data_IF_571248059213
#
_entry.id   IF_571248059213
#
_cell.length_a   1.000
_cell.length_b   1.000
_cell.length_c   1.000
_cell.angle_alpha   90.00
_cell.angle_beta   90.00
_cell.angle_gamma   90.00
#
_symmetry.space_group_name_H-M   'P 1'
#
loop_
_entity.id
_entity.type
_entity.pdbx_description
1 polymer ?
#
# COMPACT_ATOMS: atom_id res chain seq x y z
N UNK A 1 -18.75 -14.82 0.49
CA UNK A 1 -18.26 -14.96 1.68
C UNK A 1 -17.60 -16.34 1.25
N UNK A 2 -16.57 -16.77 0.93
CA UNK A 2 -15.93 -18.12 0.82
C UNK A 2 -16.23 -19.13 2.35
N UNK A 3 -16.72 -19.66 2.55
CA UNK A 3 -17.26 -20.76 3.75
C UNK A 3 -15.60 -20.60 4.73
N UNK A 4 -14.45 -20.57 4.52
CA UNK A 4 -13.19 -21.12 4.71
C UNK A 4 -12.30 -19.50 5.15
N UNK A 5 -13.18 -18.63 4.56
CA UNK A 5 -12.26 -16.50 4.32
C UNK A 5 -12.17 -16.94 5.82
N UNK A 6 -11.23 -15.90 6.74
CA UNK A 6 -9.53 -15.74 5.15
C UNK A 6 -9.19 -16.81 4.54
N UNK A 7 -9.35 -17.86 5.20
CA UNK A 7 -8.18 -19.44 4.66
C UNK A 7 -8.29 -19.55 3.57
N UNK A 8 -7.61 -20.14 2.65
CA UNK A 8 -7.89 -20.98 1.77
C UNK A 8 -8.36 -22.13 1.56
N UNK A 9 -8.14 -23.21 2.62
CA UNK A 9 -8.97 -24.43 3.06
C UNK A 9 -9.19 -24.29 4.29
N UNK A 10 -10.60 -25.38 4.89
CA UNK A 10 -10.58 -25.82 6.61
C UNK A 10 -9.44 -26.41 6.94
N UNK A 11 -8.75 -26.94 5.96
CA UNK A 11 -7.31 -28.00 7.27
C UNK A 11 -6.44 -27.04 7.34
N UNK A 12 -6.09 -25.52 6.44
CA UNK A 12 -5.25 -25.04 6.56
C UNK A 12 -5.41 -24.03 7.54
N UNK A 13 -6.98 -24.03 7.71
CA UNK A 13 -7.59 -23.08 8.80
C UNK A 13 -6.87 -23.82 10.19
N UNK A 14 -7.53 -24.81 10.15
CA UNK A 14 -7.91 -25.65 11.19
C UNK A 14 -6.13 -25.81 11.97
N UNK A 15 -4.80 -26.11 10.88
CA UNK A 15 -3.78 -25.95 11.49
C UNK A 15 -3.18 -25.01 11.67
N UNK A 16 -3.13 -24.05 11.41
CA UNK A 16 -3.07 -22.71 11.79
C UNK A 16 -3.76 -22.57 13.28
N UNK A 17 -4.80 -22.30 13.40
CA UNK A 17 -5.41 -22.01 14.33
C UNK A 17 -5.05 -22.79 15.64
N UNK A 18 -4.86 -24.30 15.43
CA UNK A 18 -4.33 -25.25 16.43
C UNK A 18 -2.73 -24.88 16.93
N UNK A 19 -2.22 -24.49 16.15
CA UNK A 19 -0.67 -23.79 16.23
C UNK A 19 -0.39 -22.72 16.70
N UNK A 20 -1.43 -21.56 16.66
CA UNK A 20 -1.73 -20.01 17.28
C UNK A 20 -2.41 -20.17 18.55
N UNK A 21 -3.25 -21.27 18.72
CA UNK A 21 -3.70 -21.54 20.27
C UNK A 21 -2.96 -22.35 21.14
N UNK A 22 -1.77 -23.11 20.55
CA UNK A 22 -1.14 -23.55 21.47
C UNK A 22 0.18 -23.06 21.93
N UNK A 23 0.60 -21.66 20.65
CA UNK A 23 1.81 -20.84 21.06
C UNK A 23 0.76 -19.94 22.19
N UNK A 24 0.36 -19.40 21.68
CA UNK A 24 -0.68 -18.42 22.19
C UNK A 24 -0.59 -18.88 23.59
N UNK A 25 -1.79 -19.39 23.98
CA UNK A 25 -1.73 -20.48 25.27
C UNK A 25 -1.00 -20.28 26.13
N UNK A 26 -0.02 -20.97 25.61
CA UNK A 26 1.59 -21.13 26.26
C UNK A 26 2.30 -19.44 26.83
N UNK A 27 1.72 -18.63 26.41
CA UNK A 27 2.25 -16.86 26.38
C UNK A 27 0.84 -16.08 27.31
N UNK A 28 -0.05 -16.92 27.93
CA UNK A 28 -1.19 -15.85 28.17
C UNK A 28 -1.60 -14.76 27.26
N UNK A 29 -1.58 -14.62 26.09
CA UNK A 29 -2.77 -14.07 24.95
C UNK A 29 -3.77 -14.63 24.75
N UNK A 30 -4.64 -13.33 24.45
CA UNK A 30 -6.18 -13.23 24.61
C UNK A 30 -5.82 -13.70 22.62
N UNK A 31 -6.71 -15.55 22.79
CA UNK A 31 -6.85 -16.36 21.50
C UNK A 31 -7.38 -15.16 20.29
N UNK A 32 -8.52 -14.16 20.93
CA UNK A 32 -9.08 -13.93 19.52
C UNK A 32 -8.26 -12.22 19.04
N UNK A 33 -7.90 -11.88 19.63
CA UNK A 33 -6.48 -10.53 19.45
C UNK A 33 -5.41 -11.33 18.72
N UNK A 34 -5.10 -12.62 19.02
CA UNK A 34 -4.21 -13.23 18.67
C UNK A 34 -4.46 -13.88 17.56
N UNK A 35 -5.50 -14.42 16.87
CA UNK A 35 -6.15 -15.10 15.48
C UNK A 35 -6.06 -13.77 14.96
N UNK A 36 -6.54 -12.28 15.32
CA UNK A 36 -7.14 -11.21 14.85
C UNK A 36 -5.49 -10.64 13.93
N UNK A 37 -4.19 -10.62 14.72
CA UNK A 37 -3.50 -10.51 14.15
C UNK A 37 -2.74 -11.44 13.35
N UNK A 38 -2.77 -12.96 13.41
CA UNK A 38 -2.32 -13.77 12.46
C UNK A 38 -3.34 -13.62 11.06
N UNK A 39 -4.62 -12.91 11.15
CA UNK A 39 -5.46 -12.90 10.20
C UNK A 39 -4.83 -11.50 9.33
N UNK A 40 -4.56 -10.35 10.46
CA UNK A 40 -4.39 -8.95 9.43
C UNK A 40 -2.91 -9.60 8.81
N UNK A 41 -2.08 -10.27 9.12
CA UNK A 41 -0.94 -10.77 8.68
C UNK A 41 -1.16 -10.99 7.50
N UNK A 42 -1.80 -12.24 7.25
CA UNK A 42 -2.29 -13.31 5.96
C UNK A 42 -2.58 -12.21 5.08
N UNK A 43 -3.88 -11.74 5.34
CA UNK A 43 -4.14 -10.61 4.62
C UNK A 43 -3.26 -9.46 3.66
N UNK A 44 -2.74 -9.05 4.41
CA UNK A 44 -1.29 -8.17 4.11
C UNK A 44 -0.78 -8.81 3.60
N UNK A 45 0.15 -9.89 3.54
CA UNK A 45 0.86 -10.92 2.76
C UNK A 45 0.71 -10.93 0.92
N UNK A 46 -1.04 -11.41 1.16
CA UNK A 46 -1.62 -11.70 0.85
C UNK A 46 -1.99 -10.57 -0.77
N UNK A 47 -1.94 -9.49 -0.05
CA UNK A 47 -2.00 -8.12 -0.61
C UNK A 47 -0.91 -7.71 -1.42
N UNK A 48 0.26 -7.96 -0.72
CA UNK A 48 1.68 -7.85 -1.37
C UNK A 48 1.76 -8.68 -2.54
N UNK A 49 1.27 -9.55 -2.45
CA UNK A 49 1.85 -10.96 -3.48
C UNK A 49 1.05 -10.28 -4.82
N UNK A 50 -0.14 -10.04 -4.43
CA UNK A 50 -1.12 -9.62 -5.34
C UNK A 50 -0.42 -8.39 -5.94
N UNK A 51 0.29 -7.04 -5.35
CA UNK A 51 0.40 -6.04 -6.13
C UNK A 51 1.97 -6.94 -6.82
N UNK A 52 2.96 -7.10 -6.25
CA UNK A 52 4.27 -7.63 -6.80
C UNK A 52 3.78 -8.43 -8.08
N UNK A 53 2.99 -9.18 -8.25
CA UNK A 53 2.47 -9.47 -9.77
C UNK A 53 2.04 -8.69 -10.56
N UNK A 54 1.14 -7.50 -10.01
CA UNK A 54 0.28 -6.84 -11.00
C UNK A 54 1.89 -5.41 -11.21
N UNK A 55 2.62 -5.48 -10.25
CA UNK A 55 3.49 -4.73 -10.61
C UNK A 55 5.22 -5.19 -10.78
N UNK A 56 4.84 -6.78 -11.22
CA UNK A 56 6.33 -7.00 -11.96
C UNK A 56 6.31 -6.98 -13.75
N UNK A 57 6.84 -7.34 -14.20
CA UNK A 57 6.77 -7.54 -15.97
C UNK A 57 6.53 -9.19 -15.61
N UNK A 58 5.78 -9.39 -16.53
CA UNK A 58 5.38 -10.77 -16.60
C UNK A 58 6.15 -11.78 -16.57
N UNK A 59 7.71 -11.83 -17.22
CA UNK A 59 8.80 -12.94 -17.11
C UNK A 59 9.12 -12.98 -16.07
N UNK A 60 8.99 -11.96 -14.86
CA UNK A 60 9.19 -11.64 -13.72
C UNK A 60 8.56 -11.85 -12.42
N UNK A 61 7.12 -12.42 -12.70
CA UNK A 61 5.81 -12.52 -11.49
C UNK A 61 6.64 -13.58 -10.84
N UNK A 62 6.63 -14.79 -11.46
CA UNK A 62 7.15 -15.97 -10.97
C UNK A 62 8.55 -15.70 -9.80
N UNK A 63 9.77 -14.99 -10.46
CA UNK A 63 10.45 -14.86 -9.67
C UNK A 63 10.60 -13.82 -8.45
N UNK A 64 9.75 -13.00 -8.82
CA UNK A 64 9.73 -12.03 -7.30
C UNK A 64 8.74 -12.75 -6.12
N UNK A 65 8.17 -13.40 -6.23
CA UNK A 65 6.75 -14.17 -5.64
C UNK A 65 7.88 -15.54 -4.95
N UNK A 66 8.60 -15.94 -6.12
CA UNK A 66 9.86 -16.73 -5.36
C UNK A 66 10.94 -16.39 -4.63
N UNK A 67 11.33 -15.38 -4.32
CA UNK A 67 12.06 -14.39 -3.83
C UNK A 67 11.46 -14.23 -2.04
N UNK A 68 10.23 -13.54 -2.49
CA UNK A 68 9.66 -13.12 -1.43
C UNK A 68 9.23 -14.85 -0.17
N UNK A 69 9.24 -16.06 -0.80
CA UNK A 69 8.83 -17.19 -0.50
C UNK A 69 10.38 -17.29 0.58
N UNK A 70 11.15 -17.00 -0.37
CA UNK A 70 12.51 -17.51 0.48
C UNK A 70 13.42 -16.56 1.00
N UNK A 71 12.51 -15.44 0.96
CA UNK A 71 13.31 -13.74 1.90
C UNK A 71 14.20 -13.37 1.39
N UNK A 72 14.58 -13.70 0.55
CA UNK A 72 15.71 -13.18 -1.10
C UNK A 72 15.55 -11.99 -1.33
N UNK A 73 14.57 -11.50 -1.21
CA UNK A 73 13.86 -9.69 -2.30
C UNK A 73 15.88 -9.09 -2.19
N UNK A 74 15.83 -8.98 -2.96
CA UNK A 74 17.03 -7.83 -3.58
C UNK A 74 16.64 -6.64 -3.54
N UNK A 75 16.78 -6.22 -2.24
CA UNK A 75 16.71 -4.01 -2.17
C UNK A 75 16.83 -4.03 -3.58
N UNK A 76 15.50 -2.86 -3.53
CA UNK A 76 16.29 -1.38 -5.00
C UNK A 76 15.07 -1.57 -5.81
N UNK A 77 13.48 -2.01 -5.33
CA UNK A 77 12.73 -1.92 -6.31
C UNK A 77 11.18 -1.39 -5.70
N UNK A 78 10.95 -1.50 -4.67
CA UNK A 78 9.33 -1.02 -4.05
C UNK A 78 9.47 -1.36 -2.62
N UNK A 79 8.80 -0.42 -1.73
CA UNK A 79 8.76 -1.04 -0.02
C UNK A 79 7.67 -1.51 0.46
N UNK A 80 7.58 -2.69 -0.62
CA UNK A 80 6.64 -3.50 -0.41
C UNK A 80 7.13 -4.62 0.66
N UNK A 81 7.10 -4.27 1.73
CA UNK A 81 7.42 -5.16 2.72
C UNK A 81 7.69 -6.61 2.82
N UNK A 82 9.26 -6.78 3.08
CA UNK A 82 9.75 -8.01 3.52
C UNK A 82 8.77 -8.79 4.78
N UNK A 83 8.89 -10.10 5.00
CA UNK A 83 8.11 -10.75 5.39
C UNK A 83 8.51 -10.44 6.98
N UNK A 84 10.16 -10.13 7.54
CA UNK A 84 9.95 -9.47 8.45
C UNK A 84 9.70 -8.32 9.48
N UNK A 85 9.40 -7.42 8.27
CA UNK A 85 8.73 -5.82 8.76
C UNK A 85 7.08 -6.15 8.88
N UNK A 86 6.78 -6.97 8.30
CA UNK A 86 5.36 -7.83 8.55
C UNK A 86 5.17 -8.55 9.84
N UNK A 87 5.78 -9.00 10.07
CA UNK A 87 6.10 -9.97 11.37
C UNK A 87 6.30 -8.96 12.76
N UNK A 88 6.83 -7.98 12.81
CA UNK A 88 7.17 -7.09 13.30
C UNK A 88 6.19 -6.42 13.93
N UNK A 89 4.66 -6.08 12.43
CA UNK A 89 3.98 -5.11 12.32
C UNK A 89 2.74 -5.87 13.48
N UNK A 90 2.93 -7.08 12.87
CA UNK A 90 2.01 -8.34 13.78
C UNK A 90 1.94 -8.61 15.14
N UNK A 91 3.68 -8.52 15.65
CA UNK A 91 3.98 -8.78 17.21
C UNK A 91 3.24 -7.43 17.84
N UNK A 92 3.80 -5.89 17.42
CA UNK A 92 3.28 -4.85 17.63
C UNK A 92 1.63 -4.36 17.85
N UNK A 93 0.88 -5.08 16.88
CA UNK A 93 -0.87 -4.81 16.79
C UNK A 93 -1.34 -6.13 17.84
N UNK A 94 -0.64 -6.89 18.20
CA UNK A 94 -1.03 -8.36 19.13
C UNK A 94 -0.47 -7.32 20.78
N UNK A 95 0.52 -6.79 20.89
CA UNK A 95 1.32 -6.29 22.07
C UNK A 95 -0.16 -4.83 22.77
N UNK A 96 -0.56 -4.05 21.67
CA UNK A 96 -1.72 -3.69 21.33
C UNK A 96 -3.04 -3.88 22.18
N UNK A 97 -3.14 -5.10 21.69
CA UNK A 97 -4.59 -5.60 21.89
C UNK A 97 -4.42 -6.20 23.25
N UNK A 98 -3.17 -6.90 23.83
CA UNK A 98 -3.20 -7.11 24.91
C UNK A 98 -1.91 -6.58 25.74
N UNK A 99 -2.04 -5.45 25.93
CA UNK A 99 -0.87 -4.91 26.96
C UNK A 99 -0.33 -5.27 28.11
N UNK A 100 -0.82 -6.54 28.91
CA UNK A 100 -0.38 -6.99 30.15
C UNK A 100 0.46 -8.08 30.06
N UNK A 101 0.72 -9.04 28.93
CA UNK A 101 1.03 -9.86 28.75
C UNK A 101 2.96 -9.67 28.98
N UNK A 102 3.84 -10.16 29.38
CA UNK A 102 5.01 -10.33 29.01
C UNK A 102 5.53 -11.22 28.38
N UNK A 103 6.24 -10.73 26.57
CA UNK A 103 6.28 -12.00 25.90
C UNK A 103 7.62 -12.05 26.32
N UNK A 104 8.27 -12.57 26.77
CA UNK A 104 9.47 -13.38 27.17
C UNK A 104 10.25 -14.03 25.62
N UNK A 105 9.34 -14.53 24.69
CA UNK A 105 9.31 -15.00 23.76
C UNK A 105 8.66 -14.69 22.49
N UNK A 106 9.40 -13.03 21.98
CA UNK A 106 8.63 -12.53 21.17
C UNK A 106 9.36 -14.02 19.97
N UNK A 107 10.26 -14.14 19.65
CA UNK A 107 10.97 -15.12 18.60
C UNK A 107 10.13 -16.57 18.21
N UNK A 108 9.55 -17.33 19.06
CA UNK A 108 8.56 -18.42 18.98
C UNK A 108 7.27 -17.90 18.33
N UNK A 109 7.06 -16.48 18.67
CA UNK A 109 5.73 -16.08 18.03
C UNK A 109 5.89 -15.36 16.49
N UNK A 110 7.21 -14.85 16.41
CA UNK A 110 7.81 -14.44 14.93
C UNK A 110 7.77 -15.80 13.99
N UNK A 111 8.48 -16.99 14.42
CA UNK A 111 8.43 -17.70 13.37
C UNK A 111 7.28 -18.01 13.48
N UNK A 112 6.34 -18.64 14.24
CA UNK A 112 4.86 -18.80 13.72
C UNK A 112 4.20 -18.22 12.76
N UNK A 113 4.29 -16.68 12.88
CA UNK A 113 3.80 -15.59 11.91
C UNK A 113 4.60 -15.16 10.64
N UNK A 114 6.14 -15.79 10.78
CA UNK A 114 6.21 -15.99 9.44
C UNK A 114 6.37 -17.40 8.62
N UNK A 115 5.95 -18.48 9.07
CA UNK A 115 5.34 -19.68 8.67
C UNK A 115 3.96 -19.40 8.22
N UNK A 116 3.10 -18.40 8.62
CA UNK A 116 1.64 -18.65 7.93
C UNK A 116 2.06 -17.67 7.37
N UNK A 117 2.65 -17.09 6.74
CA UNK A 117 3.43 -16.02 5.77
C UNK A 117 3.67 -16.78 5.01
N UNK A 118 5.02 -17.22 4.73
CA UNK A 118 5.61 -18.60 3.95
C UNK A 118 4.41 -19.15 2.78
N UNK A 119 3.64 -19.92 4.00
CA UNK A 119 3.03 -20.45 3.71
C UNK A 119 1.60 -20.03 2.26
N UNK A 120 1.19 -18.39 2.54
CA UNK A 120 0.73 -17.83 2.29
C UNK A 120 0.99 -17.71 0.81
N UNK A 121 2.25 -17.02 0.76
CA UNK A 121 3.34 -16.87 -0.45
C UNK A 121 3.32 -18.00 -1.59
N UNK A 122 4.00 -19.07 -0.94
CA UNK A 122 3.84 -20.54 -1.12
C UNK A 122 2.46 -20.83 -1.97
N UNK A 123 1.34 -20.65 -1.44
CA UNK A 123 -0.23 -21.03 -1.96
C UNK A 123 0.03 -20.03 -3.18
N UNK A 124 0.32 -18.44 -3.07
CA UNK A 124 0.30 -17.65 -4.16
C UNK A 124 1.19 -18.14 -5.55
N UNK A 125 2.52 -18.64 -4.96
CA UNK A 125 3.19 -18.85 -5.95
C UNK A 125 2.54 -20.10 -6.72
N UNK A 126 1.52 -20.68 -6.23
CA UNK A 126 1.04 -22.14 -6.87
C UNK A 126 0.37 -21.45 -7.71
N UNK A 127 -0.95 -20.61 -7.08
CA UNK A 127 -1.92 -20.09 -7.60
C UNK A 127 -1.41 -19.70 -9.13
N UNK A 128 -0.46 -18.32 -9.27
CA UNK A 128 0.16 -17.91 -10.33
C UNK A 128 0.53 -19.09 -11.30
N UNK A 129 1.44 -20.39 -10.77
CA UNK A 129 1.84 -21.25 -11.66
C UNK A 129 0.86 -22.30 -12.59
N UNK A 130 -1.06 -21.98 -11.87
CA UNK A 130 -1.51 -22.62 -12.13
C UNK A 130 -2.33 -21.99 -13.18
N UNK A 131 -3.28 -20.94 -12.58
CA UNK A 131 -3.85 -20.10 -13.32
C UNK A 131 -3.10 -18.70 -14.06
N UNK A 132 -1.80 -18.83 -14.48
CA UNK A 132 -1.37 -17.89 -14.99
C UNK A 132 -1.78 -16.51 -13.91
N UNK A 133 -0.72 -15.28 -15.02
CA UNK A 133 -1.10 -14.08 -14.17
C UNK A 133 -2.28 -13.66 -14.12
N UNK A 134 -3.45 -13.36 -15.41
CA UNK A 134 -4.74 -12.67 -15.03
C UNK A 134 -5.58 -13.92 -14.34
N UNK A 135 -5.58 -15.11 -13.99
CA UNK A 135 -5.99 -16.38 -13.14
C UNK A 135 -5.77 -15.69 -11.73
N UNK A 136 -4.67 -15.53 -11.30
CA UNK A 136 -4.37 -15.31 -10.37
C UNK A 136 -4.45 -13.97 -9.93
N UNK A 137 -4.08 -12.86 -10.05
CA UNK A 137 -5.03 -11.25 -9.65
C UNK A 137 -6.53 -11.68 -9.88
N UNK A 138 -7.14 -12.01 -10.57
CA UNK A 138 -8.63 -12.50 -10.47
C UNK A 138 -8.98 -12.85 -9.31
N UNK A 139 -8.25 -13.90 -9.29
CA UNK A 139 -8.66 -14.56 -7.91
C UNK A 139 -8.03 -14.59 -6.28
N UNK A 140 -6.94 -13.92 -6.32
CA UNK A 140 -6.28 -13.38 -5.16
C UNK A 140 -6.90 -11.88 -4.80
N UNK A 141 -7.65 -11.30 -5.85
CA UNK A 141 -8.21 -9.76 -5.45
C UNK A 141 -9.53 -9.95 -4.82
N UNK A 142 -10.36 -11.09 -5.05
CA UNK A 142 -11.70 -11.36 -4.42
C UNK A 142 -11.28 -12.16 -3.03
N UNK A 143 -9.98 -12.68 -2.79
CA UNK A 143 -9.80 -13.26 -1.81
C UNK A 143 -9.23 -12.52 -0.99
N UNK A 144 -8.67 -11.11 -1.30
CA UNK A 144 -7.72 -10.12 -0.07
C UNK A 144 -8.85 -9.29 1.02
N UNK A 145 -10.03 -9.01 0.45
CA UNK A 145 -11.23 -8.19 0.71
C UNK A 145 -10.25 -6.68 1.64
N UNK A 146 -10.21 -5.83 0.66
CA UNK A 146 -9.42 -4.82 1.08
C UNK A 146 -10.31 -3.79 2.26
N UNK A 147 -11.21 -3.74 1.87
CA UNK A 147 -11.92 -3.15 3.56
C UNK A 147 -11.45 -3.58 4.63
N UNK A 148 -11.01 -4.88 4.69
CA UNK A 148 -10.18 -5.52 6.07
C UNK A 148 -8.60 -5.12 6.61
N UNK A 149 -8.22 -4.56 5.49
CA UNK A 149 -6.94 -4.10 5.73
C UNK A 149 -6.44 -2.67 6.25
N UNK A 150 -7.55 -1.48 6.37
CA UNK A 150 -8.11 -0.91 6.62
C UNK A 150 -9.67 -0.34 8.23
N UNK A 151 -8.88 -1.66 8.80
CA UNK A 151 -9.19 -1.82 10.45
C UNK A 151 -8.24 -1.79 11.21
N UNK A 152 -8.85 -0.93 12.10
CA UNK A 152 -7.91 -0.63 13.52
C UNK A 152 -7.81 -2.30 14.33
N UNK A 153 -6.65 -2.32 15.51
CA UNK A 153 -6.34 -3.33 16.54
C UNK A 153 -8.04 -3.78 16.69
N UNK A 154 -9.45 -2.84 17.12
CA UNK A 154 -10.43 -3.23 17.46
C UNK A 154 -11.69 -3.75 16.22
N UNK A 155 -10.94 -4.22 15.29
CA UNK A 155 -11.82 -4.20 13.82
C UNK A 155 -12.71 -3.30 14.12
N UNK A 156 -12.63 -1.95 13.77
CA UNK A 156 -12.98 -0.61 13.67
C UNK A 156 -12.52 0.09 12.41
N UNK A 157 -13.14 0.56 11.49
CA UNK A 157 -13.06 1.05 9.84
C UNK A 157 -12.00 2.23 10.17
N UNK A 158 -11.16 2.51 9.68
CA UNK A 158 -10.04 3.26 10.54
C UNK A 158 -10.61 4.51 8.95
N UNK A 159 -10.61 6.32 9.90
CA UNK A 159 -10.64 6.88 8.44
C UNK A 159 -9.93 7.68 8.32
N UNK A 160 -8.72 7.60 9.05
CA UNK A 160 -7.52 7.98 9.23
C UNK A 160 -6.45 7.34 9.39
N UNK A 161 -4.51 7.15 8.75
CA UNK A 161 -3.77 6.48 9.75
C UNK A 161 -2.44 7.01 9.57
N UNK A 162 -2.71 8.26 10.15
CA UNK A 162 -1.61 9.26 9.98
C UNK A 162 -0.48 8.83 10.81
N UNK A 163 -0.26 8.04 11.96
CA UNK A 163 0.77 7.70 12.90
C UNK A 163 1.73 6.70 12.33
N UNK A 164 1.33 5.95 11.43
CA UNK A 164 1.80 4.64 10.86
C UNK A 164 3.70 4.71 10.20
N UNK A 165 4.01 4.29 11.17
CA UNK A 165 5.54 4.14 9.83
C UNK A 165 5.58 3.81 8.93
N UNK A 166 4.26 3.14 8.62
CA UNK A 166 4.51 2.63 7.18
C UNK A 166 3.58 2.98 5.94
N UNK A 167 4.37 3.47 4.82
CA UNK A 167 3.87 4.56 3.94
C UNK A 167 2.18 4.05 3.16
N UNK A 168 2.41 2.82 3.06
CA UNK A 168 1.45 2.20 2.25
C UNK A 168 0.25 1.92 2.79
N UNK A 169 0.46 2.39 3.98
CA UNK A 169 -0.90 2.21 5.36
C UNK A 169 -1.24 3.43 5.44
N UNK A 170 -0.06 4.81 4.81
CA UNK A 170 -0.25 5.89 5.41
C UNK A 170 -1.27 6.70 4.98
N UNK A 171 -2.42 7.23 5.44
CA UNK A 171 -3.29 8.15 4.49
C UNK A 171 -4.08 8.69 5.80
N UNK A 172 -4.49 9.79 5.21
CA UNK A 172 -4.57 11.22 5.82
C UNK A 172 -6.39 10.79 6.11
N UNK A 173 -7.00 10.51 5.11
CA UNK A 173 -8.77 10.58 5.41
C UNK A 173 -9.16 11.99 4.89
N UNK A 174 -10.82 11.61 4.99
CA UNK A 174 -11.69 12.88 4.53
C UNK A 174 -12.14 13.51 5.82
N UNK A 175 -12.22 12.32 6.81
CA UNK A 175 -13.15 12.56 8.28
C UNK A 175 -12.02 12.88 9.16
N UNK A 176 -11.16 13.99 9.22
CA UNK A 176 -10.02 14.13 10.46
C UNK A 176 -10.34 14.92 11.10
N UNK A 177 -11.25 15.66 11.37
CA UNK A 177 -11.55 17.01 12.02
C UNK A 177 -10.82 17.48 13.31
N UNK A 178 -9.78 16.78 13.42
CA UNK A 178 -9.23 17.60 14.92
C UNK A 178 -7.59 17.64 14.28
N UNK A 179 -7.39 17.28 13.67
CA UNK A 179 -5.85 17.30 12.97
C UNK A 179 -5.55 18.22 12.25
N UNK A 180 -4.61 18.69 12.73
CA UNK A 180 -3.72 20.09 11.44
C UNK A 180 -3.48 19.52 10.76
N UNK A 181 -2.88 19.90 9.55
CA UNK A 181 -2.34 19.85 8.37
C UNK A 181 -0.54 19.50 8.34
N UNK A 182 -0.64 20.60 9.59
CA UNK A 182 1.23 20.29 9.92
C UNK A 182 1.15 19.03 10.55
N UNK A 183 0.42 18.26 11.52
CA UNK A 183 0.36 17.23 12.15
C UNK A 183 0.43 16.42 10.70
N UNK A 184 0.14 15.91 9.90
CA UNK A 184 -0.18 15.17 8.84
C UNK A 184 1.50 15.22 8.35
N UNK A 185 1.23 16.34 7.41
CA UNK A 185 2.82 17.00 6.94
C UNK A 185 3.98 16.16 7.73
N UNK A 186 4.14 16.25 9.10
CA UNK A 186 5.14 16.21 9.20
C UNK A 186 5.24 14.59 9.85
N UNK A 187 3.98 13.81 9.84
CA UNK A 187 4.03 12.19 9.95
C UNK A 187 4.04 11.55 8.41
N UNK A 188 3.96 12.10 7.15
CA UNK A 188 3.78 12.06 5.90
C UNK A 188 5.83 11.67 5.58
N UNK A 189 5.28 10.19 5.39
CA UNK A 189 6.29 9.28 5.32
C UNK A 189 7.20 9.30 3.78
N UNK A 190 7.49 10.25 3.25
CA UNK A 190 7.78 10.72 1.75
C UNK A 190 8.78 10.76 1.24
N UNK A 191 9.48 11.04 0.64
CA UNK A 191 10.56 11.12 -0.27
C UNK A 191 11.21 12.45 0.39
N UNK A 192 12.49 12.78 0.04
CA UNK A 192 12.84 14.04 0.35
C UNK A 192 13.03 14.63 -1.13
N UNK A 193 13.26 16.37 -1.60
CA UNK A 193 13.70 16.45 -2.45
C UNK A 193 14.66 15.96 -3.45
N UNK A 194 15.65 15.33 -2.87
CA UNK A 194 16.71 14.91 -3.66
C UNK A 194 17.00 13.69 -3.84
N UNK A 195 15.85 12.93 -3.43
CA UNK A 195 15.66 11.78 -3.55
C UNK A 195 15.08 11.29 -4.82
N UNK A 196 14.13 12.10 -5.19
CA UNK A 196 13.30 12.16 -6.67
C UNK A 196 14.20 12.29 -7.63
N UNK A 197 13.69 11.39 -8.75
CA UNK A 197 14.32 11.39 -9.68
C UNK A 197 14.18 12.41 -10.56
N UNK A 198 15.29 12.49 -11.51
CA UNK A 198 15.78 13.99 -12.60
C UNK A 198 14.09 13.68 -13.60
N UNK A 199 14.08 12.52 -13.98
CA UNK A 199 12.74 12.86 -14.95
C UNK A 199 11.89 13.49 -14.60
N UNK A 200 11.49 13.04 -13.14
CA UNK A 200 10.34 13.19 -12.10
C UNK A 200 10.52 15.09 -12.12
N UNK A 201 11.36 15.34 -11.79
CA UNK A 201 11.47 16.97 -11.53
C UNK A 201 10.94 17.39 -12.85
N UNK A 202 11.74 17.03 -13.70
CA UNK A 202 11.66 17.88 -15.10
C UNK A 202 10.19 18.14 -15.29
N UNK A 203 9.49 17.18 -15.15
CA UNK A 203 8.22 16.93 -15.30
C UNK A 203 6.87 17.61 -14.72
N UNK A 204 7.33 17.23 -13.18
CA UNK A 204 6.67 18.23 -12.42
C UNK A 204 7.18 19.36 -11.44
N UNK A 205 8.38 19.53 -11.11
CA UNK A 205 8.27 20.84 -10.49
C UNK A 205 8.05 21.92 -11.83
N UNK A 206 7.52 22.96 -10.46
CA UNK A 206 7.23 24.34 -11.27
C UNK A 206 8.31 25.44 -11.66
N UNK A 207 9.44 25.07 -11.01
CA UNK A 207 10.81 25.53 -11.61
C UNK A 207 11.62 25.08 -13.24
N UNK A 208 10.86 23.78 -13.34
CA UNK A 208 11.20 23.15 -14.45
C UNK A 208 10.89 24.17 -15.74
N UNK A 209 11.63 24.50 -16.91
CA UNK A 209 11.16 25.30 -18.26
C UNK A 209 10.46 23.99 -19.06
N UNK A 210 10.41 23.06 -18.96
CA UNK A 210 9.59 21.84 -19.59
C UNK A 210 8.71 21.09 -18.45
N UNK A 211 8.34 21.55 -17.52
CA UNK A 211 7.14 21.15 -16.82
C UNK A 211 5.73 21.05 -16.98
N UNK A 212 5.26 19.87 -17.20
CA UNK A 212 3.92 19.83 -17.54
C UNK A 212 2.28 21.14 -16.68
N UNK A 213 1.47 20.88 -17.12
CA UNK A 213 0.50 21.84 -16.71
C UNK A 213 0.42 21.59 -15.26
N UNK A 214 -0.14 21.94 -14.05
CA UNK A 214 -0.20 21.67 -12.68
C UNK A 214 0.72 21.55 -11.47
N UNK A 215 2.05 21.09 -12.20
CA UNK A 215 3.46 20.99 -11.38
C UNK A 215 2.80 22.11 -10.52
N UNK A 216 3.50 21.77 -9.24
CA UNK A 216 3.67 22.01 -8.04
C UNK A 216 4.98 21.78 -7.48
N UNK A 217 5.65 22.58 -6.26
CA UNK A 217 6.32 21.89 -5.42
C UNK A 217 5.81 20.77 -4.46
N UNK A 218 7.55 19.73 -4.11
CA UNK A 218 7.14 18.63 -3.52
C UNK A 218 6.16 18.48 -1.91
N UNK A 219 6.85 19.91 -1.47
CA UNK A 219 5.86 20.44 -0.38
C UNK A 219 4.35 20.69 -1.04
N UNK A 220 3.92 20.87 -1.84
CA UNK A 220 2.42 21.60 -2.26
C UNK A 220 2.01 20.24 -2.43
N UNK A 221 2.42 18.88 -3.25
CA UNK A 221 2.55 18.06 -3.69
C UNK A 221 1.76 17.15 -2.46
N UNK A 222 2.79 16.85 -1.13
CA UNK A 222 2.16 16.89 -0.05
C UNK A 222 1.10 17.13 0.95
N UNK A 223 0.63 18.36 0.50
CA UNK A 223 0.04 19.19 1.11
C UNK A 223 -1.58 18.71 0.18
N UNK A 224 -1.46 18.44 -1.00
CA UNK A 224 -2.82 18.35 -2.04
C UNK A 224 -3.11 16.72 -1.92
N UNK A 225 -2.20 15.88 -1.35
CA UNK A 225 -2.31 14.41 -0.77
C UNK A 225 -3.56 14.34 0.76
N UNK A 226 -3.30 15.53 1.17
CA UNK A 226 -3.70 15.69 3.22
C UNK A 226 -5.41 15.96 2.49
N UNK A 227 -5.22 17.53 1.76
CA UNK A 227 -6.49 17.81 1.42
C UNK A 227 -7.29 17.32 0.80
N UNK A 228 -7.13 16.31 -0.14
CA UNK A 228 -7.91 15.33 -1.04
C UNK A 228 -7.61 13.77 -0.11
N UNK A 229 -7.68 13.73 0.80
CA UNK A 229 -7.54 12.52 1.83
C UNK A 229 -6.97 11.20 1.06
N UNK A 230 -5.78 11.54 0.28
CA UNK A 230 -5.21 10.77 -0.35
C UNK A 230 -3.87 9.60 -0.05
N UNK A 231 -3.62 8.65 -0.02
CA UNK A 231 -2.46 7.96 0.67
C UNK A 231 -1.53 7.97 -0.11
N UNK A 232 -0.36 7.37 -0.19
CA UNK A 232 0.56 7.13 -1.40
C UNK A 232 0.72 6.21 -1.75
N UNK A 233 -0.35 5.06 -1.64
CA UNK A 233 0.02 4.37 -3.13
C UNK A 233 -0.03 4.54 -4.18
N UNK A 234 0.45 3.76 -5.76
CA UNK A 234 0.59 4.47 -7.01
C UNK A 234 -0.96 4.82 -7.37
N UNK A 235 -2.23 4.15 -7.17
CA UNK A 235 -2.92 4.71 -7.30
C UNK A 235 -3.63 5.97 -6.83
N UNK A 236 -3.38 6.38 -5.56
CA UNK A 236 -3.12 7.55 -4.77
C UNK A 236 -2.43 8.76 -5.64
N UNK A 237 -1.43 8.58 -6.29
CA UNK A 237 -0.26 9.53 -6.40
C UNK A 237 -0.48 9.56 -7.61
N UNK A 238 -0.94 8.31 -8.78
CA UNK A 238 -1.49 9.11 -9.99
C UNK A 238 -2.98 10.10 -9.85
N UNK A 239 -3.63 9.56 -8.63
CA UNK A 239 -4.77 10.47 -8.53
C UNK A 239 -4.36 11.98 -8.41
N UNK A 240 -3.63 12.45 -7.22
CA UNK A 240 -3.23 13.68 -7.53
C UNK A 240 -2.55 14.21 -8.31
N UNK A 241 -1.54 13.26 -8.95
CA UNK A 241 -0.51 14.28 -10.61
C UNK A 241 -1.95 14.40 -11.52
N UNK A 242 -3.01 13.70 -11.29
CA UNK A 242 -3.98 14.01 -12.38
C UNK A 242 -4.81 14.97 -11.79
N UNK A 243 -5.06 15.20 -11.06
CA UNK A 243 -5.79 16.05 -10.12
C UNK A 243 -5.02 17.65 -10.36
N UNK A 244 -4.20 17.87 -10.27
CA UNK A 244 -3.21 18.80 -10.25
C UNK A 244 -3.25 19.62 -11.66
N UNK A 245 -3.37 18.56 -12.47
CA UNK A 245 -3.11 18.61 -13.82
C UNK A 245 -4.48 19.22 -14.25
N UNK A 246 -5.12 18.30 -14.16
CA UNK A 246 -6.47 18.46 -14.62
C UNK A 246 -7.47 20.12 -13.93
N UNK A 247 -7.09 20.59 -12.72
CA UNK A 247 -6.93 21.49 -12.00
C UNK A 247 -6.71 23.15 -12.55
N UNK A 248 -5.85 22.73 -13.97
CA UNK A 248 -4.70 23.76 -13.87
C UNK A 248 -5.78 24.40 -15.20
N UNK A 249 -5.49 25.38 -15.31
CA UNK A 249 -6.06 26.52 -16.35
C UNK A 249 -5.75 26.50 -17.42
N UNK A 250 -3.90 25.74 -17.57
CA UNK A 250 -3.30 25.38 -19.09
C UNK A 250 -3.44 24.17 -19.53
N UNK A 251 -4.33 23.40 -19.28
CA UNK A 251 -3.99 21.60 -18.88
C UNK A 251 -4.77 21.23 -20.33
N UNK A 252 -4.14 20.52 -21.58
CA UNK A 252 -4.66 20.08 -22.48
C UNK A 252 -4.73 18.33 -22.45
N UNK A 253 -5.73 17.73 -23.09
CA UNK A 253 -5.57 16.13 -22.71
C UNK A 253 -4.11 15.82 -23.64
N UNK A 254 -3.93 16.18 -24.85
CA UNK A 254 -2.18 15.86 -25.05
C UNK A 254 -1.05 15.97 -24.09
N UNK A 255 -1.34 16.83 -23.14
CA UNK A 255 -0.52 17.28 -22.12
C UNK A 255 -0.63 16.10 -20.84
N UNK A 256 -1.82 15.97 -20.82
CA UNK A 256 -2.05 14.34 -19.61
C UNK A 256 -1.51 12.63 -20.71
N UNK A 257 -1.96 12.58 -21.81
CA UNK A 257 -1.38 11.69 -22.48
C UNK A 257 0.83 11.63 -22.46
N UNK A 258 0.99 12.59 -22.51
CA UNK A 258 2.54 12.65 -22.15
C UNK A 258 2.78 12.45 -20.61
N UNK A 259 2.05 13.00 -19.64
CA UNK A 259 2.13 11.97 -18.65
C UNK A 259 1.90 10.98 -17.98
N UNK A 260 0.73 9.85 -18.98
CA UNK A 260 0.76 8.90 -18.99
C UNK A 260 2.00 8.19 -19.29
N UNK A 261 2.33 8.80 -20.77
CA UNK A 261 3.51 8.19 -20.60
C UNK A 261 4.25 7.81 -19.58
N UNK A 262 4.80 9.18 -19.23
CA UNK A 262 5.96 9.26 -18.79
C UNK A 262 5.77 8.65 -17.30
N UNK A 263 4.15 8.13 -16.54
CA UNK A 263 4.14 7.59 -15.70
C UNK A 263 4.36 6.05 -15.72
N UNK A 264 3.69 5.79 -16.91
CA UNK A 264 3.89 4.10 -17.27
C UNK A 264 5.36 3.48 -18.09
N UNK A 265 6.10 4.15 -18.42
CA UNK A 265 7.36 4.06 -19.37
C UNK A 265 8.53 4.57 -19.07
N UNK A 266 8.37 5.81 -18.32
CA UNK A 266 9.67 6.69 -18.07
C UNK A 266 9.96 6.81 -16.50
N UNK A 267 9.26 6.79 -15.70
CA UNK A 267 9.88 7.04 -14.58
C UNK A 267 10.42 6.02 -13.77
N UNK A 268 11.35 5.61 -13.07
CA UNK A 268 12.07 4.44 -12.43
C UNK A 268 11.01 4.21 -11.24
N UNK A 269 11.07 2.45 -10.54
CA UNK A 269 10.69 2.58 -9.38
C UNK A 269 11.14 3.42 -8.33
N UNK A 270 10.08 3.84 -7.34
CA UNK A 270 8.92 3.75 -7.43
C UNK A 270 8.05 4.10 -7.67
N UNK A 271 8.31 5.91 -8.39
CA UNK A 271 7.73 6.10 -8.84
C UNK A 271 6.46 6.02 -10.38
N UNK A 272 7.24 4.74 -10.90
CA UNK A 272 6.19 4.06 -12.16
C UNK A 272 4.84 3.57 -11.95
N UNK A 273 3.77 4.12 -12.55
CA UNK A 273 2.82 3.80 -12.29
C UNK A 273 2.24 3.13 -13.07
N UNK A 274 1.87 1.97 -13.35
CA UNK A 274 0.93 1.22 -15.07
C UNK A 274 0.17 0.57 -14.63
N UNK A 275 -0.44 -0.04 -15.64
CA UNK A 275 -1.80 -0.84 -15.59
C UNK A 275 -3.11 -0.19 -14.82
N UNK A 276 -4.37 -1.04 -14.73
CA UNK A 276 -5.02 -0.78 -14.11
C UNK A 276 -5.06 0.82 -12.93
N UNK A 277 -3.98 0.13 -11.76
CA UNK A 277 -3.88 2.15 -11.48
C UNK A 277 -3.36 3.16 -11.81
N UNK A 278 -2.79 3.57 -13.55
CA UNK A 278 -3.28 4.43 -13.88
C UNK A 278 -4.23 4.97 -14.75
N UNK A 279 -4.98 3.92 -14.45
CA UNK A 279 -7.03 4.97 -14.74
C UNK A 279 -7.07 5.52 -13.85
N UNK A 280 -6.60 5.26 -12.77
CA UNK A 280 -7.16 6.88 -11.47
C UNK A 280 -6.79 7.98 -11.98
N UNK A 281 -5.74 8.41 -12.96
CA UNK A 281 -5.17 9.44 -13.18
C UNK A 281 -6.19 10.45 -13.80
N UNK A 282 -6.74 9.39 -14.77
CA UNK A 282 -8.53 9.83 -15.45
C UNK A 282 -9.20 10.57 -14.43
N UNK A 283 -9.46 9.75 -13.59
CA UNK A 283 -10.17 10.05 -12.27
C UNK A 283 -9.61 11.43 -11.93
N UNK A 284 -8.55 11.32 -11.16
CA UNK A 284 -7.85 12.69 -11.07
C UNK A 284 -8.30 13.99 -11.56
N UNK A 285 -7.95 13.83 -12.87
CA UNK A 285 -7.83 14.72 -14.16
C UNK A 285 -9.65 15.21 -14.29
N UNK A 286 -10.53 14.36 -14.11
CA UNK A 286 -11.79 14.90 -13.99
C UNK A 286 -12.27 15.79 -12.94
N UNK A 287 -11.67 14.83 -11.54
CA UNK A 287 -12.32 15.69 -10.26
C UNK A 287 -11.54 17.18 -10.72
N UNK A 288 -9.88 17.24 -10.88
CA UNK A 288 -9.71 18.45 -10.84
C UNK A 288 -10.67 19.73 -11.59
N UNK A 289 -10.67 19.10 -12.76
CA UNK A 289 -11.08 20.27 -13.91
C UNK A 289 -12.74 20.51 -13.48
N UNK A 290 -13.32 19.82 -12.50
CA UNK A 290 -14.99 19.79 -11.96
C UNK A 290 -15.36 20.06 -10.55
N UNK A 291 -14.23 20.40 -9.80
CA UNK A 291 -14.37 21.00 -8.29
C UNK A 291 -14.39 21.92 -8.14
N UNK A 292 -14.53 22.97 -8.86
CA UNK A 292 -14.78 23.85 -9.37
C UNK A 292 -13.84 25.15 -8.52
N UNK A 293 -12.41 25.12 -8.10
CA UNK A 293 -12.06 25.64 -7.49
C UNK A 293 -10.31 26.26 -8.06
N UNK A 294 -9.93 27.50 -7.40
CA UNK A 294 -8.70 28.46 -8.34
C UNK A 294 -8.05 27.16 -8.61
N UNK A 295 -7.22 27.40 -9.82
CA UNK A 295 -5.74 26.84 -10.10
C UNK A 295 -4.64 26.94 -9.05
N UNK A 296 -4.43 25.46 -8.43
CA UNK A 296 -3.69 25.36 -7.40
C UNK A 296 -2.21 25.67 -7.15
N UNK A 297 -1.90 25.81 -9.08
CA UNK A 297 -0.18 26.21 -9.20
C UNK A 297 -0.36 27.45 -9.54
N UNK A 298 -1.69 28.50 -9.56
CA UNK A 298 -1.33 29.60 -9.51
C UNK A 298 -1.93 30.23 -8.15
N UNK A 299 -2.02 29.44 -6.98
CA UNK A 299 -2.12 29.89 -5.37
C UNK A 299 -0.65 30.77 -4.87
N UNK A 300 -0.69 31.84 -4.69
CA UNK A 300 0.74 32.47 -3.61
C UNK A 300 0.45 31.98 -2.33
N UNK A 301 1.55 31.50 -1.61
CA UNK A 301 2.14 30.86 -0.59
C UNK A 301 2.63 32.03 0.19
#
# INVERSE_FOLDING_TARGET
MHPLWPWRCEAKANAILKQCNALWTQFDLDPDAALDAATWSLLWDRQICLELVRDAHPDQQFKILQSRLLATEEWNKTPFWEHSKLVDMTIERLKQSSPTCSTTQKDLVADCIHQILRSETADCLKDLSELGSTGFISKTARIVEPDRLFLDFKGVRMDSDIQTQYWGHWFPGLSNDNQHLSDAINALPGASDVEIPEVVRRLENPSSPVALPGAVTLRRHDVIHILLGRGLLDQDEAFVVGFTMGNSSKYRDADGFVMREALEHTYPEPFRIYGPKLDVFDLGVHAGKNMGIPDISLIPI
#
